data_IF_407228140141
#
_entry.id   IF_407228140141
#
_cell.length_a   1.000
_cell.length_b   1.000
_cell.length_c   1.000
_cell.angle_alpha   90.00
_cell.angle_beta   90.00
_cell.angle_gamma   90.00
#
_symmetry.space_group_name_H-M   'P 1'
#
loop_
_entity.id
_entity.type
_entity.pdbx_description
1 polymer ?
#
# COMPACT_ATOMS: atom_id res chain seq x y z
N UNK A 1 -29.35 -13.83 -35.97
CA UNK A 1 -28.11 -14.10 -36.73
C UNK A 1 -27.19 -14.86 -36.18
N UNK A 2 -26.75 -15.76 -36.32
CA UNK A 2 -25.89 -17.21 -35.45
C UNK A 2 -24.80 -16.06 -35.01
N UNK A 3 -24.36 -16.35 -33.50
CA UNK A 3 -22.67 -15.89 -33.01
C UNK A 3 -21.96 -16.49 -33.87
N UNK A 4 -21.78 -17.78 -34.76
CA UNK A 4 -21.06 -18.31 -35.29
C UNK A 4 -20.31 -17.89 -36.37
N UNK A 5 -21.25 -16.59 -36.66
CA UNK A 5 -21.39 -15.96 -37.85
C UNK A 5 -20.29 -14.78 -37.50
N UNK A 6 -20.48 -13.68 -36.65
CA UNK A 6 -19.64 -12.96 -35.95
C UNK A 6 -18.53 -13.27 -36.13
N UNK A 7 -18.11 -14.37 -35.40
CA UNK A 7 -16.66 -14.64 -34.84
C UNK A 7 -16.01 -14.83 -36.09
N UNK A 8 -16.44 -15.43 -37.11
CA UNK A 8 -15.43 -15.38 -38.00
C UNK A 8 -14.97 -14.18 -39.28
N UNK A 9 -15.99 -13.02 -38.24
CA UNK A 9 -14.94 -11.56 -39.36
C UNK A 9 -13.75 -11.18 -38.32
N UNK A 10 -14.25 -11.29 -37.16
CA UNK A 10 -12.86 -10.94 -35.84
C UNK A 10 -11.85 -11.97 -35.80
N UNK A 11 -11.56 -13.35 -36.73
CA UNK A 11 -10.76 -13.94 -37.05
C UNK A 11 -9.21 -13.42 -37.74
N UNK A 12 -8.19 -13.30 -36.94
CA UNK A 12 -7.20 -12.88 -37.62
C UNK A 12 -6.17 -14.02 -37.79
N UNK A 13 -5.50 -13.87 -39.07
CA UNK A 13 -4.27 -15.16 -39.44
C UNK A 13 -2.86 -15.27 -38.80
N UNK A 14 -2.18 -15.97 -38.22
CA UNK A 14 -0.76 -15.55 -38.22
C UNK A 14 -0.11 -15.00 -38.72
N UNK A 15 -0.33 -14.49 -40.62
CA UNK A 15 0.18 -13.88 -41.17
C UNK A 15 0.17 -12.31 -41.21
N UNK A 16 -1.21 -12.14 -41.23
CA UNK A 16 -1.96 -10.55 -40.60
C UNK A 16 -1.22 -10.38 -39.72
N UNK A 17 -1.17 -11.14 -38.04
CA UNK A 17 -0.99 -10.63 -37.27
C UNK A 17 0.59 -9.95 -37.09
N UNK A 18 1.33 -11.20 -37.90
CA UNK A 18 2.85 -11.00 -37.83
C UNK A 18 3.46 -9.49 -38.67
N UNK A 19 2.78 -9.73 -39.88
CA UNK A 19 2.43 -8.13 -40.71
C UNK A 19 2.28 -6.93 -40.02
N UNK A 20 1.37 -6.64 -39.16
CA UNK A 20 0.73 -6.07 -37.80
C UNK A 20 1.71 -5.98 -36.99
N UNK A 21 2.58 -6.99 -36.28
CA UNK A 21 3.81 -6.50 -35.35
C UNK A 21 5.01 -6.11 -35.76
N UNK A 22 5.15 -6.18 -37.38
CA UNK A 22 6.44 -5.72 -38.02
C UNK A 22 5.64 -3.95 -38.29
N UNK A 23 4.44 -3.86 -38.35
CA UNK A 23 4.65 -2.58 -38.55
C UNK A 23 4.35 -1.44 -37.67
N UNK A 24 4.31 0.20 -38.07
CA UNK A 24 4.14 1.18 -37.41
C UNK A 24 2.82 1.57 -36.47
N UNK A 25 2.13 0.62 -36.94
CA UNK A 25 0.28 1.20 -36.29
C UNK A 25 0.23 0.72 -34.87
N UNK A 26 -0.48 1.03 -33.90
CA UNK A 26 -0.75 1.10 -32.80
C UNK A 26 -1.75 -0.40 -32.65
N UNK A 27 -0.75 -1.38 -31.96
CA UNK A 27 -1.42 -2.64 -31.99
C UNK A 27 -1.35 -2.91 -30.58
N UNK A 28 -2.66 -3.59 -30.07
CA UNK A 28 -2.24 -4.49 -28.56
C UNK A 28 -2.39 -6.16 -28.63
N UNK A 29 -1.46 -6.73 -28.47
CA UNK A 29 -1.58 -8.54 -28.22
C UNK A 29 -1.46 -8.77 -27.43
N UNK A 30 -3.02 -9.24 -26.77
CA UNK A 30 -3.48 -9.66 -25.30
C UNK A 30 -3.33 -11.19 -25.27
N UNK A 31 -2.21 -11.84 -24.51
CA UNK A 31 -2.19 -13.23 -24.58
C UNK A 31 -2.92 -13.91 -23.05
N UNK A 32 -4.00 -14.54 -22.97
CA UNK A 32 -4.90 -14.75 -22.13
C UNK A 32 -4.80 -15.98 -21.82
N UNK A 33 -3.46 -17.02 -21.97
CA UNK A 33 -3.06 -18.11 -21.68
C UNK A 33 -2.70 -17.58 -19.84
N UNK A 34 -3.28 -19.25 -19.49
CA UNK A 34 -2.23 -19.33 -18.29
C UNK A 34 -0.87 -18.40 -17.96
N UNK A 35 -0.70 -17.59 -17.01
CA UNK A 35 0.68 -16.56 -17.09
C UNK A 35 1.86 -17.77 -16.89
N UNK A 36 1.48 -18.83 -16.37
CA UNK A 36 3.16 -19.74 -16.56
C UNK A 36 3.33 -19.95 -18.20
N UNK A 37 2.43 -20.55 -19.20
CA UNK A 37 2.53 -20.25 -19.98
C UNK A 37 2.99 -19.59 -21.22
N UNK A 38 2.61 -18.28 -20.60
CA UNK A 38 3.06 -17.28 -21.28
C UNK A 38 4.12 -16.87 -20.79
N UNK A 39 4.95 -17.05 -19.84
CA UNK A 39 6.42 -16.94 -18.86
C UNK A 39 7.32 -17.85 -19.83
N UNK A 40 7.14 -18.90 -20.34
CA UNK A 40 8.19 -20.27 -20.93
C UNK A 40 7.93 -19.69 -22.27
N UNK A 41 6.58 -19.18 -23.26
CA UNK A 41 7.04 -19.26 -24.43
C UNK A 41 5.65 -17.65 -24.79
N UNK A 42 6.15 -16.92 -25.61
CA UNK A 42 4.62 -16.05 -25.93
C UNK A 42 4.98 -15.39 -27.01
N UNK A 43 4.24 -14.61 -28.39
CA UNK A 43 4.69 -14.51 -29.10
C UNK A 43 5.27 -12.71 -28.64
N UNK A 44 6.01 -12.31 -29.81
CA UNK A 44 7.00 -10.83 -29.42
C UNK A 44 5.94 -10.15 -29.73
N UNK A 45 6.17 -8.83 -28.48
CA UNK A 45 5.07 -8.38 -28.56
C UNK A 45 3.63 -8.34 -28.11
N UNK A 46 3.56 -9.78 -27.53
CA UNK A 46 2.35 -10.00 -26.84
C UNK A 46 2.75 -9.66 -25.10
N UNK A 47 1.31 -9.72 -24.65
CA UNK A 47 1.56 -9.37 -22.99
C UNK A 47 0.32 -10.05 -22.53
N UNK A 48 0.74 -10.96 -21.15
CA UNK A 48 -0.50 -11.54 -20.44
C UNK A 48 -1.53 -10.55 -20.08
N UNK A 49 -2.86 -10.77 -20.03
CA UNK A 49 -3.93 -9.96 -19.84
C UNK A 49 -4.79 -11.03 -19.30
N UNK A 50 -5.05 -11.03 -17.82
CA UNK A 50 -6.25 -11.64 -17.19
C UNK A 50 -7.77 -10.70 -17.52
N UNK A 51 -9.07 -11.52 -18.17
CA UNK A 51 -10.17 -10.59 -18.70
C UNK A 51 -11.14 -11.45 -17.89
N UNK A 52 -10.63 -11.41 -16.92
CA UNK A 52 -12.42 -11.71 -15.66
C UNK A 52 -13.87 -10.53 -15.51
N UNK A 53 -14.13 -10.85 -15.08
CA UNK A 53 -15.74 -10.12 -14.81
C UNK A 53 -15.49 -8.41 -14.20
N UNK A 54 -14.25 -8.52 -13.31
CA UNK A 54 -13.81 -7.26 -12.83
C UNK A 54 -13.24 -6.69 -13.61
N UNK A 55 -12.46 -7.11 -14.61
CA UNK A 55 -11.17 -6.48 -15.59
C UNK A 55 -12.62 -6.05 -16.91
N UNK A 56 -13.74 -6.40 -17.17
CA UNK A 56 -14.26 -6.27 -18.09
C UNK A 56 -15.05 -5.06 -17.70
N UNK A 57 -15.26 -4.69 -16.33
CA UNK A 57 -16.02 -3.32 -15.69
C UNK A 57 -15.19 -2.18 -16.15
N UNK A 58 -14.12 -2.61 -15.41
CA UNK A 58 -12.68 -1.40 -14.70
C UNK A 58 -12.02 -1.33 -16.36
N UNK A 59 -11.61 -2.29 -16.87
CA UNK A 59 -10.33 -2.08 -17.64
C UNK A 59 -10.78 -1.54 -19.23
N UNK A 60 -11.70 -2.13 -19.50
CA UNK A 60 -12.67 -2.13 -21.27
C UNK A 60 -12.89 -1.18 -21.26
N UNK A 61 -13.66 0.23 -20.35
CA UNK A 61 -13.56 1.32 -21.23
C UNK A 61 -12.42 2.69 -21.08
N UNK A 62 -11.64 2.10 -20.99
CA UNK A 62 -10.64 2.60 -20.38
C UNK A 62 -9.56 2.06 -21.42
N UNK A 63 -9.83 1.38 -21.97
CA UNK A 63 -8.80 0.66 -23.53
C UNK A 63 -8.93 1.95 -24.53
N UNK A 64 -8.07 2.30 -25.40
CA UNK A 64 -8.29 3.32 -26.25
C UNK A 64 -9.36 2.97 -27.50
N UNK A 65 -9.94 3.71 -27.97
CA UNK A 65 -10.87 3.18 -29.00
C UNK A 65 -9.90 3.69 -30.22
N UNK A 66 -9.52 2.72 -31.07
CA UNK A 66 -9.05 2.97 -32.75
C UNK A 66 -7.91 2.46 -32.86
N UNK A 67 -7.41 1.71 -31.82
CA UNK A 67 -5.79 0.47 -31.77
C UNK A 67 -6.98 -0.63 -32.00
N UNK A 68 -6.15 -1.48 -32.36
CA UNK A 68 -6.62 -2.67 -33.26
C UNK A 68 -5.91 -3.03 -32.08
N UNK A 69 -6.59 -4.60 -31.55
CA UNK A 69 -6.67 -5.37 -30.37
C UNK A 69 -6.57 -6.83 -31.07
N UNK A 70 -5.79 -7.60 -30.72
CA UNK A 70 -6.01 -9.39 -31.28
C UNK A 70 -5.54 -9.98 -29.88
N UNK A 71 -6.50 -10.54 -29.65
CA UNK A 71 -6.74 -11.95 -28.00
C UNK A 71 -5.90 -12.99 -28.75
N UNK A 72 -5.05 -13.66 -28.11
CA UNK A 72 -4.68 -15.09 -28.32
C UNK A 72 -4.57 -15.82 -27.24
N UNK A 73 -5.18 -17.14 -27.04
CA UNK A 73 -5.44 -18.13 -26.32
C UNK A 73 -4.76 -19.34 -26.58
N UNK A 74 -4.89 -20.96 -25.94
CA UNK A 74 -4.71 -22.15 -26.46
C UNK A 74 -5.12 -22.13 -27.87
N UNK A 75 -6.38 -21.74 -28.53
CA UNK A 75 -6.69 -22.68 -30.24
C UNK A 75 -7.97 -21.87 -30.25
N UNK A 76 -7.83 -20.26 -29.51
CA UNK A 76 -8.98 -19.63 -30.87
C UNK A 76 -9.74 -19.43 -30.14
N UNK A 77 -10.48 -20.35 -29.03
CA UNK A 77 -11.66 -20.90 -28.71
C UNK A 77 -12.37 -19.55 -27.68
N UNK A 78 -11.31 -18.93 -26.34
CA UNK A 78 -11.89 -18.20 -25.43
C UNK A 78 -11.23 -16.55 -26.17
N UNK A 79 -10.09 -16.53 -26.68
CA UNK A 79 -10.48 -15.35 -27.42
C UNK A 79 -11.31 -14.86 -28.40
N UNK A 80 -11.84 -15.78 -29.45
CA UNK A 80 -12.52 -15.60 -30.00
C UNK A 80 -14.56 -14.95 -28.76
N UNK A 81 -14.25 -15.70 -28.26
CA UNK A 81 -15.58 -15.03 -27.49
C UNK A 81 -15.38 -13.61 -26.76
N UNK A 82 -13.85 -13.59 -26.08
CA UNK A 82 -13.35 -12.46 -25.31
C UNK A 82 -13.20 -11.03 -26.57
N UNK A 83 -12.97 -11.24 -27.95
CA UNK A 83 -13.12 -10.85 -28.81
C UNK A 83 -14.36 -10.07 -29.49
N UNK A 84 -15.58 -10.97 -29.70
CA UNK A 84 -17.09 -10.67 -29.86
C UNK A 84 -17.69 -9.75 -28.73
N UNK A 85 -17.42 -10.31 -27.52
CA UNK A 85 -17.48 -9.12 -26.87
C UNK A 85 -16.89 -7.85 -26.07
N UNK A 86 -15.60 -7.54 -26.49
CA UNK A 86 -14.90 -6.31 -26.80
C UNK A 86 -15.03 -5.38 -27.93
N UNK A 87 -15.66 -6.05 -29.28
CA UNK A 87 -15.97 -5.29 -29.95
C UNK A 87 -17.64 -4.93 -29.69
N UNK A 88 -18.47 -5.90 -29.21
CA UNK A 88 -19.79 -4.79 -28.70
C UNK A 88 -19.69 -3.66 -27.86
N UNK A 89 -18.56 -3.58 -27.09
CA UNK A 89 -18.21 -2.72 -26.21
C UNK A 89 -17.43 -1.18 -27.44
N UNK A 90 -17.32 -1.63 -28.44
CA UNK A 90 -17.01 -0.61 -29.34
C UNK A 90 -15.65 -0.75 -29.75
N UNK A 91 -15.09 -1.48 -29.41
CA UNK A 91 -13.00 -1.87 -29.17
C UNK A 91 -12.62 -2.52 -31.20
N UNK A 92 -12.12 -2.05 -31.47
CA UNK A 92 -11.46 -2.72 -32.63
C UNK A 92 -10.68 -4.28 -32.56
N UNK A 93 -11.54 -4.79 -32.51
CA UNK A 93 -10.72 -6.32 -31.40
C UNK A 93 -10.89 -7.69 -32.26
N UNK A 94 -10.11 -8.54 -32.14
CA UNK A 94 -9.86 -9.68 -33.05
C UNK A 94 -9.17 -10.79 -32.12
N UNK A 95 -8.91 -12.10 -32.95
CA UNK A 95 -8.60 -12.97 -31.83
C UNK A 95 -7.67 -13.79 -32.93
N UNK A 96 -6.79 -14.01 -32.59
CA UNK A 96 -5.70 -15.20 -33.89
C UNK A 96 -6.36 -16.34 -33.82
N UNK A 97 -6.60 -16.54 -34.93
CA UNK A 97 -7.21 -18.10 -35.54
C UNK A 97 -6.10 -18.88 -35.25
N UNK A 98 -6.92 -20.24 -34.46
CA UNK A 98 -6.36 -21.40 -34.03
C UNK A 98 -5.28 -21.19 -32.89
N UNK A 99 -5.52 -19.93 -31.90
CA UNK A 99 -4.56 -19.79 -30.76
C UNK A 99 -3.06 -19.47 -31.22
N UNK A 100 -2.49 -19.93 -30.06
CA UNK A 100 -1.01 -19.73 -30.01
C UNK A 100 -0.31 -21.11 -30.67
N UNK A 101 -1.37 -22.64 -30.77
CA UNK A 101 -1.29 -23.73 -31.72
C UNK A 101 -1.00 -23.13 -33.10
N UNK A 102 -1.91 -22.38 -33.48
CA UNK A 102 -1.68 -21.87 -35.40
C UNK A 102 -0.49 -20.64 -35.56
N UNK A 103 0.24 -20.41 -34.48
CA UNK A 103 1.76 -19.50 -34.99
C UNK A 103 2.26 -20.44 -35.13
N UNK A 104 3.51 -20.16 -36.37
CA UNK A 104 3.81 -20.55 -36.95
C UNK A 104 5.44 -19.54 -37.22
N UNK A 105 5.75 -18.07 -36.77
CA UNK A 105 6.47 -17.18 -36.69
C UNK A 105 8.01 -17.16 -35.69
N UNK A 106 7.80 -17.98 -34.78
CA UNK A 106 8.65 -18.23 -33.68
C UNK A 106 7.93 -17.08 -32.27
N UNK A 107 8.86 -17.79 -31.29
CA UNK A 107 7.96 -17.64 -29.74
C UNK A 107 9.70 -17.42 -29.40
N UNK A 108 9.18 -16.30 -28.20
CA UNK A 108 10.29 -15.65 -27.62
C UNK A 108 10.06 -16.67 -25.83
N UNK A 109 11.43 -17.42 -25.72
CA UNK A 109 11.62 -17.91 -24.64
C UNK A 109 12.77 -17.51 -23.98
N UNK A 110 12.65 -16.47 -23.48
CA UNK A 110 13.16 -15.25 -22.87
C UNK A 110 12.11 -14.60 -21.35
N UNK A 111 12.28 -14.90 -20.57
CA UNK A 111 11.77 -13.59 -18.89
C UNK A 111 12.31 -12.34 -19.58
N UNK A 112 10.76 -11.97 -20.39
CA UNK A 112 10.75 -10.37 -20.30
C UNK A 112 10.54 -9.96 -19.02
N UNK A 113 11.58 -9.33 -17.95
CA UNK A 113 11.17 -8.34 -17.12
C UNK A 113 10.09 -7.35 -17.67
N UNK A 114 8.67 -7.49 -17.55
CA UNK A 114 8.21 -6.77 -18.23
C UNK A 114 7.25 -5.83 -16.75
N UNK A 115 8.17 -6.68 -15.38
CA UNK A 115 7.40 -5.81 -14.30
C UNK A 115 8.41 -5.87 -13.15
N UNK A 116 8.11 -5.05 -12.19
CA UNK A 116 9.17 -4.54 -11.19
C UNK A 116 8.20 -5.30 -9.73
N UNK A 117 8.84 -5.70 -8.88
CA UNK A 117 7.96 -6.08 -7.35
C UNK A 117 8.57 -4.52 -6.52
N UNK A 118 7.54 -4.11 -5.80
CA UNK A 118 7.62 -2.91 -4.90
C UNK A 118 8.84 -3.23 -3.87
N UNK A 119 8.98 -3.94 -3.74
CA UNK A 119 10.43 -3.87 -2.81
C UNK A 119 11.49 -3.76 -3.49
N UNK A 120 11.73 -3.91 -4.67
CA UNK A 120 12.70 -3.43 -6.18
C UNK A 120 12.46 -2.27 -6.00
N UNK A 121 11.37 -1.74 -6.58
CA UNK A 121 11.05 -0.58 -7.02
C UNK A 121 11.58 0.32 -5.45
N UNK A 122 11.15 0.38 -4.28
CA UNK A 122 11.68 0.97 -2.86
C UNK A 122 13.32 1.03 -3.16
N UNK A 123 13.97 0.06 -3.20
CA UNK A 123 15.37 -0.16 -3.51
C UNK A 123 15.84 0.71 -4.07
N UNK A 124 15.26 0.46 -5.43
CA UNK A 124 15.98 1.76 -6.30
C UNK A 124 15.34 3.50 -6.00
N UNK A 125 14.20 3.79 -5.58
CA UNK A 125 13.88 5.07 -5.14
C UNK A 125 14.51 5.31 -3.67
N UNK A 126 15.21 4.39 -3.32
CA UNK A 126 16.41 4.80 -2.09
C UNK A 126 17.30 4.76 -2.13
N UNK A 127 17.72 4.20 -3.50
CA UNK A 127 19.38 4.37 -3.75
C UNK A 127 19.30 5.63 -4.73
N UNK A 128 18.18 6.14 -4.83
CA UNK A 128 18.37 7.40 -6.13
C UNK A 128 18.64 7.33 -7.22
N UNK A 129 18.41 5.91 -7.71
CA UNK A 129 18.58 5.26 -8.80
C UNK A 129 17.43 6.14 -10.15
N UNK A 130 17.83 6.26 -10.98
CA UNK A 130 17.19 7.00 -12.11
C UNK A 130 15.73 6.07 -13.16
N UNK A 131 14.42 6.54 -11.79
CA UNK A 131 13.82 5.90 -12.14
C UNK A 131 12.94 7.02 -12.44
N UNK A 132 11.44 6.64 -13.02
CA UNK A 132 10.31 7.89 -13.61
C UNK A 132 8.93 6.80 -12.92
N UNK A 133 8.66 7.03 -12.51
CA UNK A 133 6.95 6.66 -11.99
C UNK A 133 5.87 7.64 -13.08
N UNK A 134 5.05 6.37 -13.69
CA UNK A 134 3.74 7.24 -14.76
C UNK A 134 2.72 6.29 -14.28
N UNK A 135 2.38 6.89 -13.26
CA UNK A 135 0.86 6.61 -12.91
C UNK A 135 -0.30 6.77 -14.04
N UNK A 136 -0.57 5.45 -14.30
CA UNK A 136 -1.74 5.94 -15.37
C UNK A 136 -3.33 5.71 -15.19
N UNK A 137 -3.50 5.81 -13.74
CA UNK A 137 -4.78 6.12 -13.78
C UNK A 137 -5.15 7.57 -14.03
N UNK A 138 -6.88 7.96 -13.59
CA UNK A 138 -7.73 8.63 -13.87
C UNK A 138 -6.74 10.07 -13.10
N UNK A 139 -6.77 11.28 -13.55
CA UNK A 139 -6.20 12.75 -12.47
C UNK A 139 -7.11 12.58 -11.35
N UNK A 140 -8.46 12.27 -11.10
CA UNK A 140 -9.21 12.33 -9.86
C UNK A 140 -8.35 11.02 -9.03
N UNK A 141 -8.16 9.94 -9.77
CA UNK A 141 -7.74 9.10 -8.49
C UNK A 141 -6.37 9.49 -8.10
N UNK A 142 -5.18 10.08 -9.14
CA UNK A 142 -4.17 10.47 -8.57
C UNK A 142 -4.18 11.82 -7.76
N UNK A 143 -4.99 12.56 -7.45
CA UNK A 143 -4.93 13.71 -6.87
C UNK A 143 -5.45 13.23 -5.50
N UNK A 144 -6.03 12.09 -5.62
CA UNK A 144 -6.38 11.52 -4.16
C UNK A 144 -5.07 10.88 -3.56
N UNK A 145 -4.52 10.33 -4.44
CA UNK A 145 -3.47 9.45 -3.48
C UNK A 145 -2.46 9.14 -4.80
N UNK A 146 -0.91 9.55 -4.48
CA UNK A 146 -0.10 8.84 -5.40
C UNK A 146 1.16 8.58 -4.78
N UNK A 147 2.16 7.87 -5.84
CA UNK A 147 3.37 7.49 -5.00
C UNK A 147 4.35 9.16 -5.36
N UNK A 148 4.92 9.56 -4.27
CA UNK A 148 5.74 10.83 -4.53
C UNK A 148 6.45 11.02 -5.98
N UNK A 149 6.52 11.90 -6.32
CA UNK A 149 7.64 11.90 -7.73
C UNK A 149 7.05 11.18 -8.76
N UNK A 150 5.69 10.98 -8.71
CA UNK A 150 4.81 10.02 -10.00
C UNK A 150 4.78 11.63 -10.99
N UNK A 151 4.32 11.61 -12.20
CA UNK A 151 3.62 11.77 -13.18
C UNK A 151 2.53 11.05 -13.74
N UNK A 152 1.44 11.96 -13.87
CA UNK A 152 -0.25 10.93 -14.18
C UNK A 152 0.12 11.43 -15.97
N UNK A 153 -0.33 10.34 -16.65
CA UNK A 153 -0.76 10.14 -17.88
C UNK A 153 -1.89 8.79 -18.28
N UNK A 154 -3.29 9.43 -18.16
CA UNK A 154 -4.31 8.50 -17.66
C UNK A 154 -3.82 7.65 -19.46
N UNK A 155 -4.25 6.40 -18.88
CA UNK A 155 -4.05 4.87 -19.94
C UNK A 155 -4.59 5.37 -20.93
N UNK A 156 -5.60 6.02 -21.24
CA UNK A 156 -6.71 6.61 -22.51
C UNK A 156 -6.47 7.55 -23.09
N UNK A 157 -4.95 8.45 -22.43
CA UNK A 157 -4.51 9.39 -23.36
C UNK A 157 -2.77 9.21 -23.24
N UNK A 158 -2.27 7.60 -22.80
CA UNK A 158 -1.09 7.68 -22.91
C UNK A 158 -0.44 7.35 -24.39
N UNK A 159 -1.74 7.31 -25.78
CA UNK A 159 -1.34 6.53 -26.89
C UNK A 159 -1.40 8.01 -27.81
N UNK A 160 -1.57 9.04 -27.44
CA UNK A 160 -1.45 10.36 -27.69
C UNK A 160 0.04 10.88 -27.95
N UNK A 161 0.63 11.40 -29.17
CA UNK A 161 1.94 11.96 -29.22
C UNK A 161 2.33 12.40 -28.35
N UNK A 162 1.49 13.35 -28.48
CA UNK A 162 2.05 14.71 -27.11
C UNK A 162 2.22 14.36 -25.88
N UNK A 163 1.55 13.11 -25.32
CA UNK A 163 1.69 12.58 -23.99
C UNK A 163 2.69 11.65 -23.85
N UNK A 164 3.17 11.05 -24.91
CA UNK A 164 3.96 10.28 -24.56
C UNK A 164 5.63 10.75 -24.58
N UNK A 165 5.39 11.83 -25.60
CA UNK A 165 6.86 13.08 -25.67
C UNK A 165 6.70 13.55 -24.28
N UNK A 166 6.03 13.72 -23.19
CA UNK A 166 6.36 13.97 -21.46
C UNK A 166 7.02 13.18 -20.92
N UNK A 167 7.36 11.69 -21.18
CA UNK A 167 8.06 10.46 -20.41
C UNK A 167 9.62 11.08 -20.85
N UNK A 168 10.15 11.27 -19.67
CA UNK A 168 11.50 11.18 -20.50
C UNK A 168 12.20 9.73 -20.25
N UNK A 169 12.61 10.05 -21.63
CA UNK A 169 13.87 8.53 -22.30
C UNK A 169 14.84 8.00 -21.52
N UNK A 170 15.54 8.95 -20.64
CA UNK A 170 16.46 8.84 -20.23
C UNK A 170 16.70 8.11 -18.87
N UNK A 171 15.43 7.59 -18.32
CA UNK A 171 15.14 6.96 -17.06
C UNK A 171 14.36 5.51 -17.40
N UNK A 172 14.66 4.59 -16.22
CA UNK A 172 13.75 3.51 -16.16
C UNK A 172 12.23 3.91 -15.77
N UNK A 173 11.31 3.69 -16.76
CA UNK A 173 9.82 3.93 -16.71
C UNK A 173 9.13 3.12 -16.25
N UNK A 174 8.24 3.25 -14.67
CA UNK A 174 7.67 2.51 -13.87
C UNK A 174 6.31 2.76 -14.28
N UNK A 175 5.20 1.95 -14.75
CA UNK A 175 3.73 2.48 -15.14
C UNK A 175 2.76 1.84 -13.47
N UNK A 176 2.32 2.65 -13.44
CA UNK A 176 1.41 2.20 -11.75
C UNK A 176 -0.45 2.30 -12.00
N UNK A 177 -0.82 1.67 -11.42
CA UNK A 177 -2.31 1.76 -11.31
C UNK A 177 -2.65 0.86 -10.17
N UNK A 178 -3.71 1.10 -9.74
CA UNK A 178 -4.37 0.38 -8.38
C UNK A 178 -3.93 -1.31 -8.44
N UNK A 179 -4.31 -2.09 -9.14
CA UNK A 179 -3.33 -3.71 -9.05
C UNK A 179 -2.72 -4.14 -10.31
N UNK A 180 -2.05 -3.34 -10.80
CA UNK A 180 -0.76 -3.29 -11.59
C UNK A 180 -1.82 -3.90 -13.42
N UNK A 181 -2.98 -3.59 -13.73
CA UNK A 181 -3.68 -4.62 -14.95
C UNK A 181 -3.90 -3.11 -15.67
N UNK A 182 -3.58 -2.29 -15.21
CA UNK A 182 -3.87 -1.10 -15.98
C UNK A 182 -2.35 -0.52 -16.52
N UNK A 183 -1.61 -0.74 -16.08
CA UNK A 183 0.10 -0.29 -15.68
C UNK A 183 0.69 -1.06 -16.75
N UNK A 184 -0.30 -2.91 -16.16
CA UNK A 184 0.66 -3.63 -17.37
C UNK A 184 0.22 -3.67 -19.24
N UNK A 185 -0.92 -2.75 -19.52
CA UNK A 185 -1.50 -2.79 -20.93
C UNK A 185 -0.49 -1.40 -20.92
N UNK A 186 -0.39 -0.55 -20.23
CA UNK A 186 0.74 0.70 -20.54
C UNK A 186 2.24 0.13 -20.65
N UNK A 187 2.78 -0.34 -20.16
CA UNK A 187 3.98 -0.77 -20.11
C UNK A 187 4.32 -1.00 -21.52
N UNK A 188 3.19 -2.17 -22.26
CA UNK A 188 3.32 -2.77 -23.05
C UNK A 188 3.11 -2.44 -24.26
N UNK A 189 2.26 -0.92 -24.11
CA UNK A 189 1.70 -0.06 -25.27
C UNK A 189 2.98 1.01 -25.55
N UNK A 190 4.10 1.34 -24.52
CA UNK A 190 5.25 2.01 -24.91
C UNK A 190 6.10 1.10 -25.61
N UNK A 191 6.37 0.01 -24.59
CA UNK A 191 7.18 -0.69 -25.40
C UNK A 191 6.95 -1.44 -26.92
N UNK A 192 5.57 -1.13 -27.18
CA UNK A 192 5.53 -1.42 -28.80
C UNK A 192 5.93 0.15 -30.02
N UNK A 193 6.39 1.17 -29.17
CA UNK A 193 6.43 2.54 -29.81
C UNK A 193 8.03 2.83 -29.15
N UNK A 194 9.00 1.76 -28.71
CA UNK A 194 10.38 1.61 -28.84
C UNK A 194 10.79 2.16 -27.12
N UNK A 195 10.08 2.43 -26.34
CA UNK A 195 10.00 2.68 -24.89
C UNK A 195 10.23 1.82 -23.66
N UNK A 196 11.41 1.54 -23.48
CA UNK A 196 10.89 0.41 -22.40
C UNK A 196 10.49 0.82 -20.99
N UNK A 197 8.92 0.03 -20.31
CA UNK A 197 8.76 0.53 -19.48
C UNK A 197 8.45 -0.90 -18.77
N UNK A 198 8.47 -0.71 -16.93
CA UNK A 198 7.98 -1.68 -16.49
C UNK A 198 6.74 -1.83 -15.51
N UNK A 199 5.86 -2.81 -15.57
CA UNK A 199 4.24 -2.43 -14.55
C UNK A 199 4.83 -2.89 -13.25
N UNK A 200 4.40 -2.01 -12.05
CA UNK A 200 4.56 -2.12 -11.02
C UNK A 200 3.68 -3.59 -10.61
N UNK A 201 4.11 -4.62 -9.97
CA UNK A 201 3.73 -5.86 -9.39
C UNK A 201 2.39 -5.45 -8.32
N UNK A 202 1.07 -6.12 -8.93
CA UNK A 202 -0.12 -5.98 -7.81
C UNK A 202 -0.26 -3.96 -7.59
N UNK A 203 0.57 -3.20 -8.16
CA UNK A 203 0.16 -2.07 -8.21
C UNK A 203 0.43 -1.31 -7.09
N UNK A 204 -0.59 -0.01 -6.91
CA UNK A 204 -0.61 0.54 -5.48
C UNK A 204 -1.04 -0.34 -4.44
N UNK A 205 -1.62 -1.22 -4.74
CA UNK A 205 -2.18 -2.45 -3.39
C UNK A 205 -0.67 -3.16 -2.74
N UNK A 206 -0.40 -3.28 -4.07
CA UNK A 206 1.13 -4.57 -3.60
C UNK A 206 2.56 -3.09 -3.25
N UNK A 207 2.58 -1.61 -3.74
CA UNK A 207 2.99 -0.90 -2.90
C UNK A 207 2.61 -0.80 -1.20
N UNK A 208 1.59 -0.80 -0.70
CA UNK A 208 1.09 -0.34 0.09
C UNK A 208 1.42 -1.51 1.13
N UNK A 209 1.75 -2.68 0.89
CA UNK A 209 1.95 -3.53 1.63
C UNK A 209 3.85 -3.56 1.72
N UNK A 210 4.49 -2.19 1.14
CA UNK A 210 6.35 -2.47 1.25
C UNK A 210 6.49 -2.21 2.89
N UNK A 211 7.33 -2.48 3.44
CA UNK A 211 7.78 -2.55 4.49
C UNK A 211 9.32 -2.41 4.68
N UNK A 212 10.13 -0.91 5.62
CA UNK A 212 10.90 -1.13 5.48
C UNK A 212 11.87 -1.02 6.99
N UNK A 213 12.64 -1.42 7.35
CA UNK A 213 13.21 -1.18 8.70
C UNK A 213 14.14 -0.67 8.73
N UNK A 214 14.24 0.55 10.13
CA UNK A 214 15.31 1.00 11.11
C UNK A 214 15.34 1.00 12.12
N UNK A 215 16.93 0.54 12.32
CA UNK A 215 17.36 1.07 13.75
C UNK A 215 17.67 2.46 14.46
N UNK A 216 16.63 2.33 15.24
CA UNK A 216 16.35 3.63 16.44
C UNK A 216 18.02 3.51 16.94
N UNK A 217 18.19 2.08 18.10
CA UNK A 217 18.81 2.40 18.92
C UNK A 217 19.41 1.29 19.32
N UNK A 218 20.45 0.87 19.85
CA UNK A 218 20.63 -0.67 20.52
C UNK A 218 21.71 -0.21 21.38
N UNK A 219 21.38 0.37 22.35
CA UNK A 219 21.94 1.22 23.07
C UNK A 219 21.26 -0.03 24.54
N UNK A 220 20.79 0.12 25.57
CA UNK A 220 20.25 -0.34 26.64
C UNK A 220 18.78 -1.52 25.99
N UNK A 221 18.19 -0.73 24.95
CA UNK A 221 17.12 -1.70 24.24
C UNK A 221 17.11 -1.90 22.81
N UNK A 222 17.04 -2.87 21.87
CA UNK A 222 17.32 -2.62 20.73
C UNK A 222 15.75 -1.82 20.43
N UNK A 223 15.80 -1.07 19.23
CA UNK A 223 14.22 0.14 19.19
C UNK A 223 14.85 -0.02 17.58
N UNK A 224 13.74 -0.83 16.83
CA UNK A 224 13.76 -1.04 15.50
C UNK A 224 12.15 -0.20 15.38
N UNK A 225 12.00 0.77 14.25
CA UNK A 225 11.07 1.24 13.78
C UNK A 225 11.31 0.50 12.25
N UNK A 226 9.23 0.49 12.19
CA UNK A 226 9.24 -0.45 10.97
C UNK A 226 8.31 0.63 10.04
N UNK A 227 8.59 1.23 8.69
CA UNK A 227 7.60 1.69 8.02
C UNK A 227 6.58 0.95 7.17
N UNK A 228 5.97 1.27 7.03
CA UNK A 228 4.47 1.14 5.76
C UNK A 228 5.06 2.22 4.58
N UNK A 229 5.60 1.89 3.47
CA UNK A 229 6.31 2.94 2.95
C UNK A 229 5.43 4.34 2.05
N UNK A 230 4.10 3.08 1.60
CA UNK A 230 2.40 2.92 1.11
C UNK A 230 1.81 3.56 1.70
N UNK A 231 1.79 3.74 2.65
CA UNK A 231 1.04 4.14 4.33
C UNK A 231 1.19 5.24 5.24
N UNK A 232 2.84 5.11 5.10
CA UNK A 232 3.33 5.96 6.65
C UNK A 232 2.60 5.10 7.92
N UNK A 233 2.51 3.92 8.11
CA UNK A 233 2.73 3.80 9.66
C UNK A 233 3.61 3.36 9.77
N UNK A 234 3.83 3.48 11.04
CA UNK A 234 5.13 3.18 11.91
C UNK A 234 4.71 2.40 12.46
N UNK A 235 5.51 1.08 13.13
CA UNK A 235 5.60 0.50 13.96
C UNK A 235 6.58 0.04 14.56
N UNK A 236 6.96 -0.67 15.39
CA UNK A 236 8.15 -1.16 16.71
C UNK A 236 8.46 -2.35 16.44
N UNK A 237 9.67 -2.91 16.81
CA UNK A 237 10.94 -3.94 17.16
C UNK A 237 10.96 -3.71 18.60
N UNK A 238 11.21 -3.73 19.85
CA UNK A 238 11.78 -3.51 20.83
C UNK A 238 12.19 -4.68 21.89
N UNK A 239 13.26 -5.14 21.53
CA UNK A 239 13.87 -6.16 21.81
C UNK A 239 15.04 -6.23 23.02
N UNK A 240 15.62 -7.00 24.08
CA UNK A 240 16.42 -7.65 24.93
C UNK A 240 16.79 -8.58 24.93
N UNK A 241 18.27 -9.39 25.45
CA UNK A 241 18.22 -10.86 25.93
C UNK A 241 17.22 -11.50 24.72
N UNK A 242 17.95 -11.07 23.63
CA UNK A 242 16.76 -12.40 22.67
C UNK A 242 15.43 -12.04 22.24
N UNK A 243 14.82 -11.39 23.20
CA UNK A 243 13.45 -11.13 23.12
C UNK A 243 12.97 -10.56 22.45
N UNK A 244 11.89 -9.72 22.13
CA UNK A 244 11.19 -8.84 21.41
C UNK A 244 9.77 -8.76 21.78
N UNK A 245 9.18 -7.50 21.74
CA UNK A 245 7.96 -7.31 21.09
C UNK A 245 7.54 -6.39 20.18
N UNK A 246 6.63 -7.08 19.03
CA UNK A 246 5.83 -6.30 18.31
C UNK A 246 4.77 -5.26 18.52
N UNK A 247 5.10 -4.03 18.25
CA UNK A 247 3.93 -2.66 18.56
C UNK A 247 3.36 -2.20 17.15
N UNK A 248 2.02 -2.04 17.19
CA UNK A 248 1.37 -2.20 16.08
C UNK A 248 1.94 -2.60 14.61
N UNK A 249 2.13 -4.01 14.90
CA UNK A 249 2.86 -4.71 13.46
C UNK A 249 1.38 -4.75 12.60
N UNK A 250 1.99 -4.08 11.22
CA UNK A 250 1.18 -3.94 9.98
C UNK A 250 0.99 -5.57 9.13
N UNK A 251 0.41 -5.91 7.87
CA UNK A 251 0.84 -6.48 7.33
C UNK A 251 1.47 -6.19 6.04
N UNK A 252 2.55 -7.44 5.66
CA UNK A 252 2.92 -8.77 6.04
C UNK A 252 3.35 -8.92 7.20
N UNK A 253 2.64 -9.92 8.26
CA UNK A 253 3.47 -10.19 9.41
C UNK A 253 4.82 -10.60 9.39
N UNK A 254 4.90 -12.00 8.45
CA UNK A 254 6.02 -13.21 8.62
C UNK A 254 7.74 -11.66 8.50
N UNK A 255 7.24 -10.52 7.71
CA UNK A 255 8.51 -9.74 7.77
C UNK A 255 9.20 -9.16 9.10
N UNK A 256 8.21 -9.08 10.06
CA UNK A 256 8.87 -8.45 11.60
C UNK A 256 9.06 -9.94 11.94
N UNK A 257 9.05 -11.02 11.73
CA UNK A 257 10.03 -12.31 12.13
C UNK A 257 11.21 -12.37 11.76
N UNK A 258 11.39 -12.21 10.31
CA UNK A 258 12.77 -11.36 9.55
C UNK A 258 13.61 -10.30 10.24
N UNK A 259 12.43 -8.96 10.35
CA UNK A 259 13.55 -8.02 11.03
C UNK A 259 13.77 -8.01 12.50
N UNK A 260 13.46 -9.26 13.12
CA UNK A 260 13.53 -9.50 14.55
C UNK A 260 14.97 -10.34 14.66
N UNK A 261 15.20 -11.09 13.53
CA UNK A 261 15.83 -12.17 13.33
C UNK A 261 17.08 -11.33 13.07
N UNK A 262 17.39 -10.56 12.53
CA UNK A 262 18.23 -10.00 11.52
C UNK A 262 19.11 -9.10 12.90
N UNK A 263 18.17 -9.03 13.72
CA UNK A 263 18.99 -8.47 15.22
C UNK A 263 19.34 -8.97 16.23
N UNK A 264 19.13 -10.43 15.77
CA UNK A 264 19.50 -11.44 17.03
C UNK A 264 17.91 -11.57 17.68
N UNK A 265 16.78 -11.73 17.64
CA UNK A 265 15.90 -11.49 18.45
C UNK A 265 14.73 -12.51 17.81
N UNK A 266 13.65 -12.88 18.89
CA UNK A 266 12.51 -13.34 18.45
C UNK A 266 11.84 -12.82 19.65
N UNK A 267 10.46 -12.33 18.68
CA UNK A 267 9.34 -11.97 19.03
C UNK A 267 8.26 -13.14 19.56
N UNK A 268 8.23 -12.31 21.09
CA UNK A 268 7.63 -13.47 22.37
C UNK A 268 6.05 -12.57 22.88
N UNK A 269 5.91 -11.35 22.54
CA UNK A 269 4.61 -11.09 22.57
C UNK A 269 4.42 -9.66 21.51
N UNK A 270 3.36 -9.55 21.55
CA UNK A 270 2.77 -8.58 20.47
C UNK A 270 1.84 -7.43 21.12
N UNK A 271 1.71 -6.06 20.81
CA UNK A 271 0.64 -5.25 21.18
C UNK A 271 0.73 -4.09 19.79
N UNK A 272 -1.05 -4.05 20.18
CA UNK A 272 -1.51 -2.71 19.65
C UNK A 272 -1.98 -1.56 20.73
N UNK A 273 -1.49 -0.19 20.15
CA UNK A 273 -1.74 0.77 21.12
C UNK A 273 -3.44 1.30 20.93
N UNK A 274 -4.12 0.72 19.69
CA UNK A 274 -5.55 1.16 19.52
C UNK A 274 -6.03 -0.19 18.65
N UNK A 275 -7.54 0.19 18.41
CA UNK A 275 -8.03 0.07 17.00
C UNK A 275 -8.07 0.84 16.37
N UNK A 276 -7.16 0.49 15.41
CA UNK A 276 -6.45 1.19 14.07
C UNK A 276 -7.75 1.08 13.05
N UNK A 277 -7.94 2.06 12.78
CA UNK A 277 -9.57 2.25 11.48
C UNK A 277 -8.39 2.51 9.91
N UNK A 278 -7.08 2.52 9.55
CA UNK A 278 -7.08 3.08 8.09
C UNK A 278 -5.91 1.97 7.41
N UNK A 279 -5.29 0.62 8.89
CA UNK A 279 -4.87 -0.48 7.94
C UNK A 279 -5.39 -1.78 8.90
N UNK A 280 -5.16 -2.88 8.62
CA UNK A 280 -5.87 -4.24 9.08
C UNK A 280 -4.32 -4.58 10.11
N UNK A 281 -4.36 -5.05 11.49
CA UNK A 281 -3.53 -5.27 12.48
C UNK A 281 -2.90 -6.21 12.17
N UNK A 282 -2.02 -6.97 11.84
CA UNK A 282 -1.24 -8.29 11.57
C UNK A 282 -0.82 -8.81 13.22
N UNK A 283 -1.12 -7.85 14.36
CA UNK A 283 -1.22 -8.25 15.34
C UNK A 283 -1.42 -10.20 16.07
N UNK A 284 -2.39 -10.32 15.64
CA UNK A 284 -2.81 -11.42 15.71
C UNK A 284 -2.16 -12.40 14.91
N UNK A 285 -1.99 -12.49 13.84
CA UNK A 285 -1.32 -13.38 12.86
C UNK A 285 0.23 -13.70 13.62
N UNK A 286 0.77 -12.27 13.50
CA UNK A 286 1.87 -12.24 14.60
C UNK A 286 2.43 -13.02 15.40
N UNK A 287 1.29 -13.06 16.44
CA UNK A 287 1.46 -13.32 17.78
C UNK A 287 1.09 -15.16 17.41
N UNK A 288 0.55 -15.81 16.47
CA UNK A 288 0.39 -17.00 16.04
C UNK A 288 1.28 -17.81 15.39
N UNK A 289 2.11 -16.90 14.80
CA UNK A 289 3.61 -17.19 13.65
C UNK A 289 4.74 -17.46 14.39
N UNK A 290 4.15 -16.98 15.88
CA UNK A 290 5.77 -16.52 16.23
C UNK A 290 5.47 -17.46 18.13
N UNK A 291 3.75 -17.66 17.97
CA UNK A 291 3.45 -18.50 19.63
C UNK A 291 3.61 -17.36 20.25
N UNK A 292 3.56 -15.87 20.45
CA UNK A 292 3.54 -14.82 21.31
C UNK A 292 2.63 -14.64 21.79
N UNK A 293 2.32 -13.81 22.73
CA UNK A 293 1.15 -13.37 24.12
C UNK A 293 1.00 -12.38 22.91
N UNK A 294 -0.23 -12.29 22.73
CA UNK A 294 -1.35 -11.27 22.62
C UNK A 294 -1.58 -10.14 23.32
N UNK A 295 -1.21 -8.44 23.09
CA UNK A 295 -1.63 -7.49 24.53
C UNK A 295 -2.95 -6.83 23.89
N UNK A 296 -3.71 -6.27 24.54
CA UNK A 296 -4.46 -5.35 23.76
C UNK A 296 -5.33 -4.09 24.95
N UNK A 297 -5.87 -3.12 24.53
CA UNK A 297 -6.07 -2.66 25.33
C UNK A 297 -7.47 -3.07 26.39
N UNK A 298 -7.47 -2.77 27.52
CA UNK A 298 -8.79 -3.07 28.13
C UNK A 298 -9.65 -2.26 28.26
N UNK A 299 -9.55 -0.85 27.45
CA UNK A 299 -10.46 0.21 27.47
C UNK A 299 -11.13 0.21 26.05
N UNK A 300 -10.90 -1.32 25.52
CA UNK A 300 -11.55 -1.33 24.01
C UNK A 300 -12.28 -2.96 23.77
N UNK A 301 -13.38 -2.87 23.60
CA UNK A 301 -13.57 -4.32 23.44
C UNK A 301 -13.52 -4.91 22.03
N UNK A 302 -13.05 -6.32 22.11
CA UNK A 302 -12.43 -7.40 20.99
C UNK A 302 -12.62 -8.73 21.16
N UNK A 303 -13.06 -9.32 20.07
CA UNK A 303 -14.06 -10.28 20.03
C UNK A 303 -13.15 -11.90 20.13
N UNK A 304 -12.01 -11.51 20.76
CA UNK A 304 -10.79 -12.81 20.74
C UNK A 304 -10.11 -12.85 21.70
N UNK A 305 -9.44 -13.76 22.01
CA UNK A 305 -8.65 -14.22 23.46
C UNK A 305 -7.06 -12.92 23.20
N UNK A 306 -6.97 -12.30 24.46
CA UNK A 306 -5.85 -11.35 24.27
C UNK A 306 -5.28 -11.08 26.14
N UNK A 307 -4.55 -11.09 26.41
CA UNK A 307 -3.68 -9.98 27.38
C UNK A 307 -4.10 -8.82 27.09
N UNK A 308 -4.86 -8.31 28.31
CA UNK A 308 -5.71 -6.82 28.93
C UNK A 308 -4.65 -5.92 29.88
N UNK A 309 -4.17 -5.03 28.85
CA UNK A 309 -3.73 -3.68 29.85
C UNK A 309 -3.92 -2.79 29.82
N UNK A 310 -3.69 -2.10 30.56
CA UNK A 310 -3.62 -0.16 30.80
C UNK A 310 -2.89 0.37 31.94
N UNK A 311 -3.62 1.48 32.27
CA UNK A 311 -2.31 2.32 33.16
C UNK A 311 -1.74 1.92 34.17
N UNK A 312 -0.22 2.06 34.08
CA UNK A 312 0.01 1.38 35.02
C UNK A 312 0.67 0.30 34.86
N UNK A 313 0.25 -0.57 34.82
CA UNK A 313 1.06 -2.04 33.42
C UNK A 313 1.99 -1.99 33.50
N UNK A 314 2.88 -2.98 33.57
CA UNK A 314 4.53 -2.96 32.82
C UNK A 314 4.71 -4.45 31.96
N UNK A 315 4.95 -4.25 31.25
CA UNK A 315 5.39 -5.33 30.29
C UNK A 315 6.47 -5.69 30.26
N UNK A 316 7.27 -6.50 30.25
CA UNK A 316 8.62 -7.43 30.16
C UNK A 316 8.88 -7.63 29.11
N UNK A 317 9.96 -7.50 28.08
CA UNK A 317 10.61 -8.54 27.24
C UNK A 317 12.37 -8.51 27.33
N UNK A 318 12.88 -9.26 27.50
CA UNK A 318 14.56 -9.40 28.15
C UNK A 318 14.37 -8.54 29.64
N UNK A 319 15.56 -7.51 29.70
CA UNK A 319 15.14 -6.82 30.94
C UNK A 319 14.77 -5.46 30.47
N UNK A 320 13.96 -5.58 28.95
CA UNK A 320 13.41 -3.80 28.82
C UNK A 320 11.71 -4.07 29.65
N UNK A 321 12.09 -2.87 30.52
CA UNK A 321 10.17 -2.58 30.96
C UNK A 321 9.85 -1.50 30.09
N UNK A 322 8.44 -1.79 29.78
CA UNK A 322 7.43 -1.38 28.84
C UNK A 322 6.36 -0.58 29.98
N UNK A 323 6.27 0.20 30.52
CA UNK A 323 5.56 0.80 31.65
C UNK A 323 3.82 1.21 30.25
N UNK A 324 2.62 0.39 30.29
CA UNK A 324 1.48 0.92 29.95
C UNK A 324 1.15 2.42 30.43
N UNK A 325 0.44 3.69 29.59
CA UNK A 325 0.00 4.68 29.71
C UNK A 325 -1.23 4.58 29.17
N UNK A 326 -2.62 4.98 29.70
CA UNK A 326 -3.76 4.94 29.01
C UNK A 326 -4.00 6.48 28.75
N UNK A 327 -3.96 6.77 26.80
CA UNK A 327 -4.14 7.84 26.33
C UNK A 327 -5.69 8.12 25.80
N UNK A 328 -6.40 8.26 25.94
CA UNK A 328 -8.25 8.18 25.26
C UNK A 328 -7.35 9.68 24.62
N UNK A 329 -7.84 9.85 23.33
CA UNK A 329 -8.46 11.08 22.29
C UNK A 329 -8.76 10.78 21.30
N UNK A 330 -7.54 9.47 20.05
CA UNK A 330 -7.79 9.45 19.25
C UNK A 330 -8.87 8.19 19.41
N UNK A 331 -8.53 6.96 20.11
CA UNK A 331 -9.98 6.37 20.31
C UNK A 331 -10.08 6.25 22.19
N UNK A 332 -10.86 5.84 22.30
CA UNK A 332 -10.99 5.75 23.53
C UNK A 332 -10.72 5.14 24.72
N UNK A 333 -10.35 3.84 23.90
CA UNK A 333 -9.00 2.62 24.58
C UNK A 333 -7.70 2.98 24.06
N UNK A 334 -7.19 4.05 23.76
CA UNK A 334 -5.92 4.46 22.99
C UNK A 334 -4.88 3.94 24.26
N UNK A 335 -3.32 3.59 24.08
CA UNK A 335 -2.61 3.55 25.12
C UNK A 335 -1.47 4.07 24.29
N UNK A 336 -0.39 4.37 25.44
CA UNK A 336 1.24 4.59 25.17
C UNK A 336 1.94 3.98 25.96
N UNK A 337 3.26 3.60 25.55
CA UNK A 337 4.03 2.56 26.37
C UNK A 337 5.33 3.26 26.24
N UNK A 338 5.56 3.17 27.33
CA UNK A 338 6.86 4.26 27.84
C UNK A 338 8.15 3.12 28.00
N UNK A 339 9.09 3.20 27.07
CA UNK A 339 10.22 2.02 27.20
C UNK A 339 11.27 3.02 28.00
N UNK A 340 12.08 2.49 29.24
CA UNK A 340 13.18 2.56 30.26
C UNK A 340 13.11 3.99 30.50
N UNK A 341 12.24 4.86 30.32
CA UNK A 341 11.66 6.37 30.40
C UNK A 341 12.48 7.44 29.33
N UNK A 342 12.88 6.80 28.37
CA UNK A 342 13.52 7.32 27.45
C UNK A 342 12.91 7.53 25.97
N UNK A 343 11.87 6.38 25.66
CA UNK A 343 10.97 6.41 24.62
C UNK A 343 9.86 6.16 25.03
N UNK A 344 8.62 7.15 24.43
CA UNK A 344 7.16 6.58 24.41
C UNK A 344 7.07 6.29 22.68
N UNK A 345 6.43 5.11 22.93
CA UNK A 345 5.80 4.74 21.58
C UNK A 345 4.22 5.37 21.59
N UNK A 346 3.95 6.82 21.12
CA UNK A 346 2.44 7.35 21.27
C UNK A 346 1.42 6.38 20.33
N UNK A 347 1.80 5.95 19.65
CA UNK A 347 0.30 5.24 18.93
C UNK A 347 -0.39 6.51 18.04
N UNK A 348 -1.46 6.80 18.26
CA UNK A 348 -2.16 7.59 16.91
C UNK A 348 -2.66 9.54 18.19
N UNK A 349 -1.32 9.49 18.84
CA UNK A 349 -1.59 10.62 20.07
C UNK A 349 -1.04 11.92 19.78
N UNK A 350 0.60 11.69 19.39
CA UNK A 350 1.02 12.82 19.35
C UNK A 350 2.20 12.43 18.03
N UNK A 351 2.13 12.99 16.93
CA UNK A 351 3.09 12.75 15.80
C UNK A 351 4.34 13.56 15.93
N UNK A 352 4.86 13.16 14.98
CA UNK A 352 6.41 14.78 14.86
C UNK A 352 6.04 15.85 14.31
N UNK A 353 5.07 16.04 13.88
CA UNK A 353 4.54 17.61 13.19
C UNK A 353 3.32 17.61 13.70
N UNK A 354 2.19 17.26 14.50
CA UNK A 354 1.01 16.77 14.78
C UNK A 354 0.51 16.20 15.93
N UNK A 355 -0.91 16.00 15.80
CA UNK A 355 -1.83 14.98 16.65
C UNK A 355 -2.57 14.19 15.89
N UNK A 356 -3.24 13.21 16.56
CA UNK A 356 -4.08 12.32 16.39
C UNK A 356 -5.54 12.79 16.29
N UNK A 357 -6.16 12.22 14.87
CA UNK A 357 -7.61 12.84 14.80
C UNK A 357 -8.67 12.67 15.79
N UNK A 358 -9.36 12.91 16.09
CA UNK A 358 -10.97 12.39 16.98
C UNK A 358 -11.73 12.12 16.57
N UNK A 359 -12.08 12.71 15.29
CA UNK A 359 -13.13 12.11 14.73
C UNK A 359 -13.94 11.15 13.68
N UNK A 360 -13.02 10.28 13.92
CA UNK A 360 -13.36 8.85 13.59
C UNK A 360 -14.03 8.07 14.07
N UNK A 361 -14.66 8.91 15.06
CA UNK A 361 -15.82 8.12 15.98
C UNK A 361 -16.84 9.07 16.28
N UNK A 362 -18.13 8.83 16.12
CA UNK A 362 -19.27 9.91 16.80
C UNK A 362 -18.76 10.44 18.40
N UNK A 363 -18.71 11.89 18.30
CA UNK A 363 -18.64 12.65 19.52
C UNK A 363 -16.74 13.26 19.37
N UNK A 364 -16.66 13.74 18.63
CA UNK A 364 -15.42 14.40 17.89
C UNK A 364 -14.77 15.60 19.02
N UNK A 365 -15.93 16.30 19.87
CA UNK A 365 -14.98 17.28 21.04
C UNK A 365 -15.56 16.41 22.06
N UNK A 366 -15.89 15.61 22.24
CA UNK A 366 -15.74 14.69 23.69
C UNK A 366 -14.50 14.31 23.54
N UNK A 367 -13.73 13.25 22.40
CA UNK A 367 -12.36 12.69 21.92
C UNK A 367 -10.96 13.83 21.83
N UNK A 368 -11.68 15.05 21.38
CA UNK A 368 -10.70 16.15 21.63
C UNK A 368 -10.56 16.68 23.09
N UNK A 369 -11.41 16.84 24.14
CA UNK A 369 -10.99 17.07 25.60
C UNK A 369 -10.52 16.05 25.89
N UNK A 370 -10.79 14.59 25.59
CA UNK A 370 -9.55 13.71 26.20
C UNK A 370 -8.24 14.05 25.56
N UNK A 371 -7.69 13.86 24.48
CA UNK A 371 -7.08 14.33 23.71
C UNK A 371 -5.82 15.74 23.94
N UNK A 372 -6.56 16.61 24.69
CA UNK A 372 -6.37 17.66 25.44
C UNK A 372 -5.72 17.31 26.44
N UNK A 373 -6.32 16.68 27.57
CA UNK A 373 -6.04 16.04 28.87
C UNK A 373 -4.96 15.30 28.69
N UNK A 374 -4.70 14.28 27.50
CA UNK A 374 -3.88 13.61 27.36
C UNK A 374 -2.19 14.04 27.38
N UNK A 375 -2.69 15.13 26.25
CA UNK A 375 -1.83 15.73 25.73
C UNK A 375 -0.31 16.88 26.88
N UNK A 376 -1.84 17.44 27.19
CA UNK A 376 -1.05 18.65 28.33
C UNK A 376 -0.71 18.06 29.73
N UNK A 377 -1.62 16.80 30.57
CA UNK A 377 -1.59 16.19 31.66
C UNK A 377 -0.22 15.21 31.44
N UNK A 378 -0.39 14.81 30.65
CA UNK A 378 0.51 13.02 30.36
C UNK A 378 1.71 13.43 29.60
N UNK A 379 1.50 13.82 28.41
CA UNK A 379 3.03 13.86 27.51
C UNK A 379 3.41 15.46 27.67
N UNK A 380 3.26 16.54 27.91
CA UNK A 380 3.90 17.05 27.93
C UNK A 380 4.72 17.45 29.43
N UNK A 381 4.66 16.68 30.47
CA UNK A 381 4.67 16.58 31.93
C UNK A 381 6.09 15.51 31.98
N UNK A 382 6.00 14.72 30.52
CA UNK A 382 7.50 13.96 30.45
C UNK A 382 8.73 14.77 30.43
N UNK A 383 10.05 14.33 30.73
CA UNK A 383 11.16 14.88 30.30
C UNK A 383 11.01 15.27 28.95
N UNK A 384 11.92 16.49 29.03
CA UNK A 384 12.12 16.87 27.41
C UNK A 384 12.82 16.39 26.52
N UNK A 385 13.92 15.53 26.96
CA UNK A 385 14.73 14.62 26.37
C UNK A 385 13.92 13.52 25.77
N UNK A 386 13.02 12.70 26.46
CA UNK A 386 12.03 11.74 25.93
C UNK A 386 11.77 11.69 24.29
N UNK A 387 12.23 10.46 23.58
CA UNK A 387 12.13 10.67 21.96
C UNK A 387 10.44 10.37 22.04
N UNK A 388 9.69 10.55 20.67
CA UNK A 388 8.33 10.21 20.58
C UNK A 388 8.28 9.43 19.64
N UNK A 389 7.86 8.62 19.32
CA UNK A 389 7.87 7.18 18.24
C UNK A 389 6.63 7.17 18.52
N UNK A 390 5.89 7.46 17.05
CA UNK A 390 4.46 7.79 16.45
C UNK A 390 4.50 6.45 15.76
N UNK A 391 2.94 6.12 15.81
CA UNK A 391 2.12 4.98 14.83
C UNK A 391 2.08 5.49 13.33
N UNK A 392 2.26 6.57 13.13
CA UNK A 392 1.70 7.46 11.61
C UNK A 392 2.94 8.46 11.86
N UNK A 393 3.04 8.86 10.38
CA UNK A 393 3.48 10.13 9.92
C UNK A 393 2.85 10.67 8.77
N UNK A 394 2.94 12.01 8.70
CA UNK A 394 2.33 12.18 6.89
C UNK A 394 3.13 12.27 6.23
N UNK A 395 2.70 12.68 4.59
CA UNK A 395 3.32 12.99 3.47
C UNK A 395 4.62 14.37 3.69
N UNK A 396 4.08 15.16 4.37
CA UNK A 396 5.08 16.34 4.58
C UNK A 396 6.10 15.91 5.65
N UNK A 397 5.86 14.73 6.80
CA UNK A 397 6.82 14.66 7.56
C UNK A 397 8.41 14.61 7.62
N UNK A 398 9.09 15.35 7.98
CA UNK A 398 10.53 15.22 7.87
C UNK A 398 10.75 14.08 8.59
N UNK A 399 12.08 13.10 8.06
CA UNK A 399 12.71 12.43 8.80
C UNK A 399 13.96 12.27 9.19
N UNK A 400 14.43 11.75 10.25
CA UNK A 400 16.03 12.23 10.53
C UNK A 400 16.57 10.91 10.44
N UNK A 401 17.33 10.85 9.73
CA UNK A 401 18.35 9.23 9.04
C UNK A 401 16.87 8.53 8.77
N UNK A 402 15.77 8.61 8.11
CA UNK A 402 15.08 7.70 7.74
C UNK A 402 14.19 7.20 8.83
N UNK A 403 14.17 8.07 9.82
CA UNK A 403 13.77 7.01 11.17
C UNK A 403 12.47 8.74 11.27
N UNK A 404 11.04 8.32 11.66
CA UNK A 404 10.20 9.08 12.24
C UNK A 404 10.24 9.80 13.54
N UNK A 405 10.51 10.54 14.37
CA UNK A 405 10.80 10.73 15.37
C UNK A 405 10.63 12.18 16.26
N UNK A 406 10.03 12.33 17.07
CA UNK A 406 10.14 13.94 17.75
C UNK A 406 10.58 14.21 19.04
N UNK A 407 10.85 14.51 19.70
CA UNK A 407 11.12 14.84 21.25
C UNK A 407 10.03 16.04 21.75
N UNK A 408 9.82 15.16 23.22
CA UNK A 408 8.92 16.06 24.59
C UNK A 408 9.36 17.64 24.23
N UNK A 409 10.47 17.75 23.70
CA UNK A 409 11.15 19.26 23.68
C UNK A 409 10.57 19.91 22.48
N UNK A 410 10.34 19.33 21.71
CA UNK A 410 10.05 20.05 20.03
C UNK A 410 8.63 20.08 20.15
N UNK A 411 7.71 19.01 20.84
CA UNK A 411 6.62 18.64 20.71
C UNK A 411 5.95 20.03 20.79
N UNK A 412 6.90 19.97 22.14
CA UNK A 412 6.08 21.75 23.16
C UNK A 412 5.51 23.06 21.98
N UNK A 413 6.57 22.63 20.87
CA UNK A 413 6.69 24.01 19.98
C UNK A 413 5.49 23.83 18.97
N UNK A 414 4.54 22.77 18.79
CA UNK A 414 3.74 22.67 18.03
C UNK A 414 2.53 24.01 18.28
N UNK A 415 2.14 24.29 17.13
CA UNK A 415 0.66 25.66 17.66
C UNK A 415 -0.25 25.01 18.14
N UNK A 416 -1.03 23.49 17.63
CA UNK A 416 -2.00 23.11 18.44
C UNK A 416 -1.72 23.03 19.95
N UNK A 417 -0.31 22.70 20.37
CA UNK A 417 0.05 22.57 21.69
C UNK A 417 0.29 23.31 22.35
N UNK A 418 -0.02 25.08 21.88
CA UNK A 418 0.11 26.34 22.72
C UNK A 418 -1.12 26.92 22.79
N UNK A 419 -2.43 26.06 22.18
CA UNK A 419 -3.94 26.55 22.36
C UNK A 419 -4.26 26.30 24.02
N UNK A 420 -5.14 27.07 24.74
CA UNK A 420 -6.12 27.15 25.53
C UNK A 420 -6.49 26.08 25.04
N UNK A 421 -7.39 25.19 26.34
CA UNK A 421 -8.17 24.42 26.01
C UNK A 421 -9.29 24.54 25.55
N UNK A 422 -10.12 25.37 25.11
CA UNK A 422 -11.22 25.61 24.62
C UNK A 422 -10.96 26.30 22.90
N UNK A 423 -10.06 26.55 22.78
CA UNK A 423 -9.55 26.94 21.45
C UNK A 423 -9.05 25.48 20.61
N UNK A 424 -8.11 24.77 21.60
CA UNK A 424 -8.01 23.52 21.08
C UNK A 424 -9.22 22.71 20.71
N UNK A 425 -10.02 22.54 21.14
CA UNK A 425 -11.30 21.30 20.95
C UNK A 425 -11.87 22.01 19.76
N UNK A 426 -12.17 23.55 19.79
CA UNK A 426 -12.69 24.42 18.52
C UNK A 426 -11.68 23.45 17.53
N UNK A 427 -10.31 23.96 17.41
CA UNK A 427 -9.12 23.82 16.16
C UNK A 427 -9.32 22.52 15.80
N UNK A 428 -9.29 21.58 16.94
CA UNK A 428 -9.19 20.13 16.60
C UNK A 428 -10.63 19.49 15.62
N UNK A 429 -11.81 19.72 16.90
CA UNK A 429 -13.27 18.95 16.44
C UNK A 429 -13.74 20.10 14.76
N UNK A 430 -13.26 21.42 14.62
CA UNK A 430 -13.34 21.76 13.30
C UNK A 430 -12.77 20.79 12.04
N UNK A 431 -11.78 20.65 12.52
CA UNK A 431 -11.07 20.02 11.12
C UNK A 431 -11.29 19.25 10.74
N UNK A 432 -12.05 18.72 9.43
CA UNK A 432 -12.97 17.77 8.74
C UNK A 432 -11.73 16.85 7.43
N UNK A 433 -11.17 15.92 8.07
CA UNK A 433 -10.07 15.69 7.48
C UNK A 433 -11.14 14.36 6.45
N UNK A 434 -10.99 13.72 5.16
CA UNK A 434 -11.67 12.63 4.34
C UNK A 434 -11.55 11.27 5.74
N UNK A 435 -12.99 10.69 5.75
CA UNK A 435 -12.27 9.39 6.26
C UNK A 435 -11.06 8.32 5.63
N UNK A 436 -11.02 8.13 6.21
CA UNK A 436 -9.87 6.57 5.53
C UNK A 436 -11.16 5.75 4.64
N UNK A 437 -10.43 5.26 3.59
CA UNK A 437 -11.06 4.56 2.84
C UNK A 437 -11.21 3.21 3.51
N UNK A 438 -13.01 2.41 3.85
CA UNK A 438 -12.66 0.61 4.48
C UNK A 438 -13.29 1.72 5.84
N UNK A 439 -12.73 2.04 6.50
CA UNK A 439 -12.78 2.68 7.80
C UNK A 439 -13.52 1.62 8.74
N UNK A 440 -14.51 1.96 8.61
CA UNK A 440 -15.62 0.97 9.22
C UNK A 440 -15.52 0.15 9.44
N UNK A 441 -15.02 -0.80 8.00
CA UNK A 441 -14.81 -2.80 7.46
C UNK A 441 -13.45 -2.65 8.22
N UNK A 442 -12.01 -2.33 8.26
CA UNK A 442 -11.14 -2.09 9.26
C UNK A 442 -11.13 -2.04 10.74
N UNK A 443 -12.78 -1.35 10.69
CA UNK A 443 -12.34 -1.46 12.56
C UNK A 443 -13.07 -2.45 13.12
N UNK A 444 -14.08 -3.15 12.33
CA UNK A 444 -14.74 -4.25 12.41
C UNK A 444 -13.70 -5.30 12.49
N UNK A 445 -12.87 -5.38 11.50
CA UNK A 445 -11.68 -6.87 11.15
C UNK A 445 -10.78 -6.75 12.20
N UNK A 446 -10.00 -5.41 12.67
CA UNK A 446 -9.37 -5.28 14.06
C UNK A 446 -9.94 -5.73 14.76
N UNK A 447 -11.48 -5.91 15.46
CA UNK A 447 -12.31 -5.95 16.58
C UNK A 447 -12.65 -7.09 17.03
N UNK A 448 -12.65 -8.13 15.58
CA UNK A 448 -13.53 -9.07 15.24
C UNK A 448 -12.29 -10.35 15.08
N UNK A 449 -13.03 -11.82 15.55
CA UNK A 449 -11.84 -13.09 15.52
C UNK A 449 -12.39 -13.37 13.98
N UNK A 450 -12.66 -12.85 12.79
CA UNK A 450 -12.66 -12.81 11.65
C UNK A 450 -11.54 -13.13 11.02
N UNK A 451 -10.92 -14.06 10.15
CA UNK A 451 -10.29 -14.10 9.23
C UNK A 451 -10.30 -13.70 7.91
N UNK A 452 -9.43 -12.81 7.60
CA UNK A 452 -9.54 -12.00 6.06
C UNK A 452 -8.25 -12.61 5.59
N UNK A 453 -8.69 -12.82 3.82
CA UNK A 453 -7.38 -13.32 3.30
C UNK A 453 -6.51 -12.59 3.33
N UNK A 454 -5.62 -12.65 2.63
CA UNK A 454 -4.16 -11.39 2.85
C UNK A 454 -4.39 -10.45 1.56
N UNK A 455 -4.93 -11.30 0.36
CA UNK A 455 -5.11 -10.45 -0.27
C UNK A 455 -6.27 -9.25 -0.83
N UNK A 456 -7.11 -9.79 0.47
CA UNK A 456 -7.91 -8.48 0.85
C UNK A 456 -7.97 -7.36 1.44
N UNK A 457 -6.78 -7.87 2.21
CA UNK A 457 -6.12 -6.39 3.04
C UNK A 457 -5.27 -5.57 2.28
N UNK A 458 -4.71 -6.00 1.73
CA UNK A 458 -4.02 -4.90 0.47
C UNK A 458 -5.29 -4.05 -0.31
N UNK A 459 -6.19 -4.83 -0.23
CA UNK A 459 -7.59 -3.62 -1.09
C UNK A 459 -8.34 -3.03 -0.30
N UNK A 460 -8.30 -3.41 1.13
CA UNK A 460 -9.11 -2.57 2.15
C UNK A 460 -7.97 -1.04 2.37
N UNK A 461 -6.79 -1.48 2.45
CA UNK A 461 -5.85 -0.79 2.49
C UNK A 461 -5.43 0.62 1.38
N UNK A 462 -5.66 0.39 0.05
CA UNK A 462 -5.70 1.48 -0.81
C UNK A 462 -5.89 2.71 -0.36
N UNK A 463 -5.19 3.55 -0.62
CA UNK A 463 -5.12 4.91 -0.25
C UNK A 463 -4.74 5.76 0.11
N UNK A 464 -5.10 6.94 0.20
CA UNK A 464 -3.71 7.99 1.24
C UNK A 464 -3.84 7.80 2.99
N UNK A 465 -3.22 8.23 3.75
CA UNK A 465 -3.15 7.92 5.70
C UNK A 465 -4.13 9.15 5.87
N UNK A 466 -4.72 9.30 6.72
CA UNK A 466 -5.52 10.39 7.41
C UNK A 466 -6.02 10.43 8.37
N UNK A 467 -5.09 10.16 9.35
CA UNK A 467 -5.08 10.01 10.89
C UNK A 467 -4.22 10.61 11.28
N UNK A 468 -3.78 11.94 11.15
CA UNK A 468 -2.59 13.44 11.36
C UNK A 468 -3.51 14.76 10.87
N UNK A 469 -4.07 14.98 12.34
CA UNK A 469 -3.96 16.92 12.22
C UNK A 469 -3.05 17.53 11.80
N UNK A 470 -2.63 17.98 10.58
CA UNK A 470 -1.33 18.78 10.82
C UNK A 470 -1.78 19.82 11.56
N UNK A 471 -0.37 20.57 11.72
CA UNK A 471 -0.50 22.29 12.64
C UNK A 471 0.35 23.19 12.12
N UNK A 472 0.41 23.17 10.26
CA UNK A 472 0.64 24.19 9.72
C UNK A 472 -0.58 24.86 9.73
#
# INVERSE_FOLDING_TARGET
MNANQESKKLAVTAEELYADLKSEKPLLVFDLRLKEHYIHEHIEGSVHAVCDSRAKETIMPRIPKGVKIVLIDEDGTISAETAGMMASYGLDSYFLKDGIKGWNKGLIKKETHSTISPEELWSKIKKKENVILVDVRQAEEFSDFKIPGSINIPLSELFKKENVNKIPRNKQIITICPHGNRSMVAAFALARNGIDALSLTGGLAGWGQVLNSQVVSREESIVVQVEKIGKGCLSYIVGSKGQAIAIDPVYPAEKYVEFARNEGLQIVKVIDTHQHADHVSAARELAKITNSELYMSKYEQYDFESNRVGEGDIVIVGDSKIRVIHTPGHTTGSLSYVLNEKYVFSGDILFVEGIGRPDLRNNANEFANDLYDTLHKKFLTLPNEVIVLPAHHGEQSSSKNGIYYTTIKEAKNLSILKLLHDGFIEKVASTTLPKPMNYEKIIQINRLSQPVPVLEIANLEIGPNRCAISTS
#
